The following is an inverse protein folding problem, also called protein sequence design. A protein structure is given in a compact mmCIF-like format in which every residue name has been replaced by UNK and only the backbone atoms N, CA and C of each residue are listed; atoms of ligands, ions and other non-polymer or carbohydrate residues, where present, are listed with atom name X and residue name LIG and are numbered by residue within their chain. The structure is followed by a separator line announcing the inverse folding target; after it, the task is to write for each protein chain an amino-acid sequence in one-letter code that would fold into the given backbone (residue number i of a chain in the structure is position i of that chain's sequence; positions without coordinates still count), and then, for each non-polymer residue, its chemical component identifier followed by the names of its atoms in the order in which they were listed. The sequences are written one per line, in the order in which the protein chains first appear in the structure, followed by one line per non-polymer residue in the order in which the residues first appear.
data_IF_341657345568
#
_entry.id   IF_341657345568
#
_cell.length_a   1.000
_cell.length_b   1.000
_cell.length_c   1.000
_cell.angle_alpha   90.00
_cell.angle_beta   90.00
_cell.angle_gamma   90.00
#
_symmetry.space_group_name_H-M   'P 1'
#
loop_
_entity.id
_entity.type
_entity.pdbx_description
1 polymer ?
#
# COMPACT_ATOMS: atom_id res chain seq x y z
N UNK A 1 -4.85 20.02 -10.88
CA UNK A 1 -5.96 18.45 -10.01
C UNK A 1 -5.19 17.34 -10.05
N UNK A 2 -4.33 16.63 -9.38
CA UNK A 2 -4.75 15.60 -9.53
C UNK A 2 -5.97 14.25 -9.36
N UNK A 3 -6.60 13.62 -9.82
CA UNK A 3 -7.63 12.25 -10.11
C UNK A 3 -7.41 11.17 -10.60
N UNK A 4 -7.11 10.28 -9.98
CA UNK A 4 -7.50 8.76 -10.26
C UNK A 4 -8.56 8.46 -11.44
N UNK A 5 -8.47 8.36 -12.59
CA UNK A 5 -9.72 7.71 -12.60
C UNK A 5 -9.52 6.24 -13.57
N UNK A 6 -10.73 5.73 -13.26
CA UNK A 6 -10.93 4.33 -14.03
C UNK A 6 -12.15 4.39 -14.83
N UNK A 7 -11.88 3.91 -16.18
CA UNK A 7 -13.07 3.46 -17.08
C UNK A 7 -13.20 2.22 -17.71
N UNK A 8 -14.37 2.01 -17.84
CA UNK A 8 -14.88 0.72 -17.85
C UNK A 8 -13.85 -0.63 -18.19
N UNK A 9 -13.39 -0.77 -16.58
CA UNK A 9 -12.35 -1.59 -16.10
C UNK A 9 -13.00 -3.17 -16.05
N UNK A 10 -12.27 -3.97 -16.34
CA UNK A 10 -13.25 -5.48 -16.73
C UNK A 10 -11.64 -6.09 -16.70
N UNK A 11 -12.04 -7.41 -15.55
CA UNK A 11 -10.45 -8.53 -15.15
C UNK A 11 -11.41 -9.75 -14.81
N UNK A 12 -11.23 -10.98 -15.49
CA UNK A 12 -11.52 -12.07 -15.13
C UNK A 12 -10.59 -12.95 -15.31
N UNK A 13 -10.64 -14.18 -14.19
CA UNK A 13 -9.95 -15.24 -14.03
C UNK A 13 -10.58 -16.32 -14.64
N UNK A 14 -10.13 -17.27 -15.75
CA UNK A 14 -10.99 -17.87 -16.45
C UNK A 14 -12.46 -17.50 -16.38
N UNK A 15 -13.62 -18.18 -16.48
CA UNK A 15 -14.88 -17.78 -16.44
C UNK A 15 -15.73 -16.97 -15.16
N UNK A 16 -14.62 -16.11 -14.40
CA UNK A 16 -14.70 -15.36 -13.22
C UNK A 16 -14.70 -13.90 -13.39
N UNK A 17 -15.82 -13.12 -13.54
CA UNK A 17 -15.47 -12.02 -13.97
C UNK A 17 -15.02 -11.06 -12.56
N UNK A 18 -14.29 -10.76 -12.00
CA UNK A 18 -13.96 -10.41 -10.78
C UNK A 18 -13.96 -8.70 -11.18
N UNK A 19 -13.45 -7.90 -12.16
CA UNK A 19 -14.34 -7.06 -12.05
C UNK A 19 -14.95 -6.31 -13.74
N UNK A 20 -16.15 -6.08 -13.78
CA UNK A 20 -17.20 -6.39 -14.36
C UNK A 20 -17.33 -4.44 -14.61
N UNK A 21 -17.12 -3.97 -15.62
CA UNK A 21 -17.22 -2.43 -15.95
C UNK A 21 -17.51 -1.57 -14.42
N UNK A 22 -16.14 -1.87 -14.25
CA UNK A 22 -15.87 -0.77 -12.87
C UNK A 22 -15.16 0.76 -13.54
N UNK A 23 -16.08 1.83 -13.27
CA UNK A 23 -15.74 3.27 -13.48
C UNK A 23 -16.03 3.98 -12.45
N UNK A 24 -15.22 4.95 -11.98
CA UNK A 24 -15.30 5.53 -11.02
C UNK A 24 -13.90 6.48 -11.08
N UNK A 25 -13.79 8.10 -10.50
CA UNK A 25 -12.96 8.81 -10.26
C UNK A 25 -12.58 9.37 -8.62
N UNK A 26 -11.10 9.22 -8.40
CA UNK A 26 -11.17 9.01 -7.09
C UNK A 26 -10.37 10.82 -7.22
N UNK A 27 -10.84 11.43 -5.91
CA UNK A 27 -10.31 12.83 -6.13
C UNK A 27 -9.39 12.92 -4.97
N UNK A 28 -8.52 14.15 -4.79
CA UNK A 28 -7.53 14.01 -3.96
C UNK A 28 -8.30 13.77 -2.43
N UNK A 29 -7.57 13.06 -1.17
CA UNK A 29 -8.17 12.91 0.30
C UNK A 29 -8.38 11.54 0.12
N UNK A 30 -9.55 10.82 0.90
CA UNK A 30 -9.52 9.41 1.55
C UNK A 30 -10.70 8.41 0.76
N UNK A 31 -10.08 7.82 -0.82
CA UNK A 31 -11.62 7.06 -1.24
C UNK A 31 -11.56 5.70 -0.69
N UNK A 32 -12.40 5.35 0.11
CA UNK A 32 -12.57 4.05 0.50
C UNK A 32 -13.18 2.83 -0.47
N UNK A 33 -12.90 1.66 -0.55
CA UNK A 33 -13.52 0.52 -1.08
C UNK A 33 -14.33 -0.86 0.08
N UNK A 34 -15.32 -0.85 -0.11
CA UNK A 34 -16.71 -1.41 0.24
C UNK A 34 -16.68 -2.27 -0.39
N UNK A 35 -17.34 -3.56 0.48
CA UNK A 35 -17.71 -4.50 0.25
C UNK A 35 -17.15 -6.17 0.74
N UNK A 36 -18.22 -7.29 0.42
CA UNK A 36 -17.58 -8.16 1.08
C UNK A 36 -16.09 -9.21 0.42
N UNK A 37 -15.55 -9.89 1.12
CA UNK A 37 -14.25 -10.50 1.38
C UNK A 37 -14.86 -11.24 -0.34
N UNK A 38 -13.87 -11.06 -1.50
CA UNK A 38 -13.54 -12.04 -2.69
C UNK A 38 -14.57 -11.26 -3.52
N UNK A 39 -15.27 -9.55 -3.71
CA UNK A 39 -15.72 -9.22 -4.08
C UNK A 39 -14.91 -8.30 -5.28
N UNK A 40 -13.59 -8.37 -5.34
CA UNK A 40 -12.19 -7.73 -6.27
C UNK A 40 -12.08 -6.39 -5.99
N UNK A 41 -12.20 -6.19 -4.53
CA UNK A 41 -11.09 -5.17 -4.07
C UNK A 41 -9.52 -4.65 -4.47
N UNK A 42 -9.12 -6.44 -3.51
CA UNK A 42 -7.62 -6.88 -3.62
C UNK A 42 -7.10 -6.35 -5.35
N UNK A 43 -7.95 -7.35 -6.39
CA UNK A 43 -7.37 -7.21 -7.64
C UNK A 43 -7.73 -5.88 -8.40
N UNK A 44 -8.79 -4.96 -7.72
CA UNK A 44 -8.77 -3.64 -8.45
C UNK A 44 -7.35 -2.92 -7.63
N UNK A 45 -6.77 -2.96 -6.31
CA UNK A 45 -5.77 -2.17 -5.46
C UNK A 45 -4.52 -2.74 -6.79
N UNK A 46 -4.37 -3.72 -6.98
CA UNK A 46 -3.12 -4.63 -8.20
C UNK A 46 -3.61 -4.05 -8.99
N UNK A 47 -4.87 -3.86 -9.83
CA UNK A 47 -4.48 -2.95 -11.00
C UNK A 47 -3.93 -2.12 -10.84
N UNK A 48 -4.47 -1.04 -10.00
CA UNK A 48 -4.36 0.23 -9.63
C UNK A 48 -2.34 1.06 -9.94
N UNK A 49 -1.94 -0.27 -8.98
CA UNK A 49 -0.98 -0.31 -8.68
C UNK A 49 -0.09 -0.80 -10.04
N UNK A 50 -0.17 -1.28 -10.66
CA UNK A 50 -0.07 -1.93 -11.66
C UNK A 50 1.05 -3.11 -11.74
N UNK A 51 0.12 -3.79 -10.77
CA UNK A 51 0.42 -5.01 -10.39
C UNK A 51 -0.05 -6.51 -11.08
N UNK A 52 -0.81 -5.63 -12.30
CA UNK A 52 -1.81 -7.08 -12.50
C UNK A 52 -2.23 -6.33 -13.89
N UNK A 53 -2.54 -6.45 -14.99
CA UNK A 53 -3.01 -5.99 -15.92
C UNK A 53 -4.67 -6.49 -16.49
N UNK A 54 -5.45 -5.13 -16.52
CA UNK A 54 -6.82 -5.56 -16.95
C UNK A 54 -6.79 -6.06 -18.06
N UNK A 55 -8.15 -7.06 -18.45
CA UNK A 55 -8.26 -7.66 -19.85
C UNK A 55 -9.17 -6.46 -20.86
N UNK A 56 -9.74 -5.40 -20.41
CA UNK A 56 -9.85 -4.00 -21.20
C UNK A 56 -10.58 -3.20 -20.00
N UNK A 57 -10.25 -1.24 -20.77
CA UNK A 57 -10.70 -0.62 -20.12
C UNK A 57 -9.29 0.08 -19.89
N UNK A 58 -9.38 1.29 -18.93
CA UNK A 58 -8.57 2.49 -19.00
C UNK A 58 -8.24 2.60 -16.99
N UNK A 59 -7.05 2.64 -16.99
CA UNK A 59 -6.68 3.66 -15.79
C UNK A 59 -5.52 4.14 -16.18
N UNK A 60 -5.42 5.43 -15.37
CA UNK A 60 -4.42 6.44 -15.27
C UNK A 60 -3.55 6.13 -14.21
N UNK A 61 -3.50 5.73 -13.42
CA UNK A 61 -2.47 5.20 -12.53
C UNK A 61 -1.01 5.32 -12.31
N UNK A 62 -0.90 4.90 -13.63
CA UNK A 62 0.66 5.10 -14.01
C UNK A 62 1.42 6.45 -13.96
N UNK A 63 0.40 7.32 -13.73
CA UNK A 63 0.69 8.52 -13.85
C UNK A 63 1.04 9.14 -12.07
N UNK A 64 0.93 8.33 -11.10
CA UNK A 64 0.88 8.08 -10.03
C UNK A 64 2.10 7.07 -9.32
N UNK A 65 2.68 7.91 -8.71
CA UNK A 65 4.16 7.20 -7.19
C UNK A 65 3.37 6.89 -6.50
N UNK A 66 2.88 5.30 -6.51
CA UNK A 66 2.11 4.70 -5.60
C UNK A 66 3.30 4.05 -4.00
N UNK A 67 2.45 4.32 -3.19
CA UNK A 67 3.25 2.96 -1.66
C UNK A 67 1.50 2.06 -2.33
N UNK A 68 2.28 1.10 -1.18
CA UNK A 68 1.26 0.23 -0.84
C UNK A 68 1.58 -0.63 0.61
N UNK A 69 0.22 -0.89 1.11
CA UNK A 69 0.16 -1.78 2.54
C UNK A 69 -0.29 -2.70 2.00
N UNK A 70 0.02 -3.92 2.10
CA UNK A 70 -0.45 -5.45 1.75
C UNK A 70 -1.18 -5.62 3.05
N UNK A 71 -2.16 -6.49 2.80
CA UNK A 71 -2.21 -7.90 3.64
C UNK A 71 -1.49 -8.13 4.67
N UNK A 72 -0.47 -8.77 3.83
CA UNK A 72 1.11 -9.80 4.43
C UNK A 72 1.78 -7.84 4.48
N UNK A 73 2.62 -8.23 5.73
CA UNK A 73 3.45 -6.80 6.03
C UNK A 73 4.51 -6.75 4.98
N UNK A 74 5.48 -7.99 4.52
CA UNK A 74 6.12 -7.97 3.72
C UNK A 74 7.41 -7.28 4.05
N UNK A 75 8.02 -7.30 5.58
CA UNK A 75 8.92 -6.49 6.15
C UNK A 75 10.47 -7.82 6.66
N UNK A 76 11.59 -7.21 6.54
CA UNK A 76 12.51 -8.37 6.49
C UNK A 76 12.35 -8.54 8.09
N UNK A 77 11.89 -9.94 8.58
CA UNK A 77 12.16 -10.14 9.94
C UNK A 77 13.36 -10.08 10.78
N UNK A 78 14.34 -10.18 9.78
CA UNK A 78 15.26 -10.35 10.51
C UNK A 78 16.56 -9.23 10.57
N UNK A 79 15.93 -7.86 10.40
CA UNK A 79 15.92 -6.57 10.86
C UNK A 79 15.59 -5.85 11.67
N UNK A 80 15.70 -4.89 11.92
CA UNK A 80 15.05 -3.99 13.27
C UNK A 80 14.01 -2.98 12.20
N UNK A 81 13.47 -1.72 12.93
CA UNK A 81 13.15 -0.63 12.64
C UNK A 81 13.72 -0.19 11.35
N UNK A 82 14.60 0.02 11.69
CA UNK A 82 15.79 1.19 11.21
C UNK A 82 16.06 0.24 9.75
N UNK A 83 16.71 -0.99 9.92
CA UNK A 83 17.09 -1.61 8.79
C UNK A 83 15.94 -1.59 7.64
N UNK A 84 14.68 -1.95 7.92
CA UNK A 84 13.74 -2.48 7.13
C UNK A 84 13.32 -1.19 6.30
N UNK A 85 13.75 0.44 7.13
CA UNK A 85 12.93 1.52 6.39
C UNK A 85 14.47 1.86 5.65
N UNK A 86 15.60 1.18 5.97
CA UNK A 86 16.88 1.88 5.44
C UNK A 86 16.72 0.87 3.59
N UNK A 87 16.44 -0.17 3.83
CA UNK A 87 16.41 -1.14 2.75
C UNK A 87 15.24 -0.51 1.69
N UNK A 88 13.76 0.06 2.06
CA UNK A 88 13.20 0.66 0.87
C UNK A 88 13.21 1.87 0.64
N UNK A 89 13.72 2.80 1.71
CA UNK A 89 14.07 3.88 1.28
C UNK A 89 15.17 4.51 0.91
N UNK A 90 16.08 3.45 0.94
CA UNK A 90 17.80 4.06 0.43
C UNK A 90 18.29 5.37 0.70
N UNK A 91 18.39 6.03 -0.37
CA UNK A 91 18.53 7.52 -0.23
C UNK A 91 17.78 8.62 0.56
N UNK A 92 16.24 8.16 0.00
CA UNK A 92 15.40 8.60 0.69
C UNK A 92 15.05 8.56 2.47
N UNK A 93 15.94 7.81 2.97
CA UNK A 93 15.77 7.49 4.25
C UNK A 93 16.82 8.83 4.98
N UNK A 94 15.52 9.31 6.40
CA UNK A 94 15.45 10.35 6.77
C UNK A 94 15.54 10.27 8.71
N UNK A 95 16.67 9.47 9.16
CA UNK A 95 16.13 9.73 10.38
C UNK A 95 15.41 10.29 11.40
N UNK A 96 15.82 11.83 11.46
CA UNK A 96 14.93 12.37 12.29
C UNK A 96 13.26 12.28 11.91
N UNK A 97 12.93 11.85 10.62
CA UNK A 97 11.60 11.85 10.36
C UNK A 97 11.46 10.55 10.37
N UNK A 98 11.86 9.69 10.35
CA UNK A 98 11.88 7.90 10.63
C UNK A 98 11.38 7.54 12.45
N UNK A 99 12.08 8.28 12.88
CA UNK A 99 11.75 8.36 14.37
C UNK A 99 10.67 9.42 15.29
N UNK A 100 10.44 10.50 13.96
CA UNK A 100 9.27 11.12 14.34
C UNK A 100 7.95 10.12 14.34
N UNK A 101 8.16 9.69 13.09
CA UNK A 101 6.68 8.98 12.49
C UNK A 101 6.55 7.67 13.19
N UNK A 102 7.77 6.98 13.79
CA UNK A 102 7.85 5.63 14.65
C UNK A 102 7.16 5.81 16.05
N UNK A 103 7.41 7.27 16.48
CA UNK A 103 7.15 7.71 17.67
C UNK A 103 5.43 7.95 17.92
N UNK A 104 5.08 8.39 17.11
CA UNK A 104 3.53 8.64 16.27
C UNK A 104 2.77 7.69 16.55
N UNK A 105 3.57 6.13 16.12
CA UNK A 105 2.99 4.81 15.47
C UNK A 105 2.94 3.76 17.01
N UNK A 106 3.45 4.93 17.79
CA UNK A 106 3.85 4.10 19.21
C UNK A 106 5.03 2.98 19.21
N UNK A 107 5.78 3.21 17.99
CA UNK A 107 7.22 2.13 17.88
C UNK A 107 8.42 3.14 18.34
N UNK A 108 8.66 4.39 19.40
CA UNK A 108 9.43 5.19 19.64
C UNK A 108 10.57 4.40 20.04
N UNK A 109 10.03 3.24 21.27
CA UNK A 109 11.20 2.89 22.16
C UNK A 109 11.17 1.31 21.78
N UNK A 110 11.09 0.53 20.35
CA UNK A 110 11.53 -0.58 19.66
C UNK A 110 12.94 -0.60 19.55
N UNK A 111 13.97 0.55 19.13
CA UNK A 111 15.07 0.41 19.50
C UNK A 111 15.96 -0.77 18.19
N UNK A 112 16.76 -1.83 18.66
CA UNK A 112 17.26 -2.85 17.56
C UNK A 112 16.46 -4.07 17.83
N UNK A 113 15.66 -4.51 18.33
CA UNK A 113 14.61 -5.23 18.32
C UNK A 113 14.33 -5.62 16.65
N UNK A 114 14.23 -6.38 16.68
CA UNK A 114 14.17 -7.59 15.48
C UNK A 114 12.75 -7.80 14.93
N UNK A 115 12.37 -7.45 13.79
CA UNK A 115 11.12 -7.67 13.62
C UNK A 115 10.35 -8.77 13.65
N UNK A 116 11.00 -9.83 13.87
CA UNK A 116 10.62 -11.27 14.34
C UNK A 116 9.91 -10.92 15.56
N UNK A 117 10.28 -10.51 16.76
CA UNK A 117 9.68 -10.51 17.85
C UNK A 117 9.00 -9.35 18.00
N UNK A 118 8.12 -8.90 16.97
CA UNK A 118 7.41 -7.62 17.04
C UNK A 118 6.04 -8.27 16.74
N UNK A 119 5.22 -8.21 17.75
CA UNK A 119 3.32 -8.61 17.63
C UNK A 119 3.55 -7.64 16.39
N UNK A 120 2.00 -8.66 16.07
CA UNK A 120 1.15 -8.24 14.95
C UNK A 120 0.95 -7.22 14.78
N UNK A 121 0.48 -6.42 15.34
CA UNK A 121 0.34 -4.67 15.50
C UNK A 121 1.21 -4.00 15.26
N UNK A 122 2.32 -4.64 15.70
CA UNK A 122 3.71 -3.54 15.42
C UNK A 122 4.23 -4.01 14.37
N UNK A 123 4.67 -5.27 13.62
CA UNK A 123 4.48 -5.27 12.58
C UNK A 123 3.67 -4.28 11.54
N UNK A 124 2.50 -4.71 11.79
CA UNK A 124 1.51 -3.53 10.86
C UNK A 124 1.94 -2.25 11.38
N UNK A 125 1.68 -1.67 12.03
CA UNK A 125 2.39 -0.38 12.32
C UNK A 125 3.52 -0.11 11.48
N UNK A 126 4.67 -1.06 11.50
CA UNK A 126 6.16 -0.56 10.63
C UNK A 126 6.13 -0.78 9.31
N UNK A 127 5.02 -1.44 8.53
CA UNK A 127 4.42 -1.65 7.25
C UNK A 127 3.87 -0.15 7.08
N UNK A 128 3.15 0.17 8.05
CA UNK A 128 2.21 1.61 7.71
C UNK A 128 3.60 2.32 7.68
N UNK A 129 4.61 2.93 8.12
CA UNK A 129 5.40 3.82 8.83
C UNK A 129 6.19 3.73 7.22
N UNK A 130 6.59 2.87 6.92
CA UNK A 130 7.36 2.54 5.52
C UNK A 130 6.61 2.80 4.32
N UNK A 131 5.79 2.48 4.67
CA UNK A 131 4.73 3.55 2.98
C UNK A 131 4.86 4.86 3.26
N UNK A 132 4.41 5.31 4.46
CA UNK A 132 4.12 6.67 4.70
C UNK A 132 5.36 7.55 4.33
N UNK A 133 6.37 6.79 4.48
CA UNK A 133 7.81 7.53 4.50
C UNK A 133 8.39 7.97 3.32
N UNK A 134 7.95 6.95 2.21
CA UNK A 134 8.14 6.41 0.73
C UNK A 134 7.80 7.79 0.04
N UNK A 135 8.33 8.59 -0.75
CA UNK A 135 8.09 9.59 -1.69
C UNK A 135 6.58 9.19 -2.34
N UNK A 136 5.81 9.70 -2.27
CA UNK A 136 4.58 9.43 -3.17
C UNK A 136 3.43 9.78 -3.66
N UNK A 137 2.59 9.53 -4.05
CA UNK A 137 1.42 10.77 -4.35
C UNK A 137 0.20 9.71 -4.38
N UNK A 138 -0.34 8.61 -4.03
CA UNK A 138 -0.95 7.93 -3.41
C UNK A 138 -0.59 6.57 -2.51
N UNK A 139 -1.70 6.41 -1.81
CA UNK A 139 -1.41 5.23 -0.47
C UNK A 139 -2.19 4.66 -1.05
N UNK A 140 -2.26 3.57 -1.34
CA UNK A 140 -3.14 2.00 -0.84
C UNK A 140 -2.96 1.31 0.50
N UNK A 141 -4.11 1.07 1.13
CA UNK A 141 -3.91 0.26 2.01
C UNK A 141 -4.69 -0.59 2.30
N UNK A 142 -4.57 -2.06 1.89
CA UNK A 142 -5.20 -2.95 1.80
C UNK A 142 -5.09 -3.71 2.85
N UNK A 143 -6.70 -3.59 3.90
CA UNK A 143 -6.83 -3.81 5.26
C UNK A 143 -7.20 -5.65 4.75
N UNK A 144 -7.21 -6.46 5.98
CA UNK A 144 -7.24 -7.61 6.15
C UNK A 144 -8.44 -8.09 6.35
#
# INVERSE_FOLDING_TARGET
MMELRVEHLCKRYGENAVLDDISFTARVGVTRLLGPSGIGKTTLLRVLLGLETPDSGTVNGDKFRWTAVFQENRLLEGLDAEGNLRFVLGANYNAAAAQALLEELGLGDVGKKKVRDYSGGMQRRLALARALLAPSDALSLDEP
#
